data_IF_817501150296
#
_entry.id   IF_817501150296
#
_cell.length_a   1.000
_cell.length_b   1.000
_cell.length_c   1.000
_cell.angle_alpha   90.00
_cell.angle_beta   90.00
_cell.angle_gamma   90.00
#
_symmetry.space_group_name_H-M   'P 1'
#
loop_
_entity.id
_entity.type
_entity.pdbx_description
1 polymer ?
#
# COMPACT_ATOMS: atom_id res chain seq x y z
N UNK A 1 11.99 19.10 -0.42
CA UNK A 1 12.03 18.22 1.16
C UNK A 1 13.16 17.82 1.81
N UNK A 2 13.04 18.43 3.09
CA UNK A 2 13.82 18.42 3.91
C UNK A 2 13.90 17.01 4.91
N UNK A 3 14.52 15.76 5.33
CA UNK A 3 14.42 15.14 6.01
C UNK A 3 15.74 14.87 7.27
N UNK A 4 15.90 14.15 8.41
CA UNK A 4 16.47 14.24 9.67
C UNK A 4 17.53 13.42 9.02
N UNK A 5 18.75 13.85 9.22
CA UNK A 5 20.05 12.86 9.26
C UNK A 5 20.46 11.60 10.53
N UNK A 6 20.31 10.53 9.78
CA UNK A 6 20.38 9.22 10.59
C UNK A 6 21.77 9.13 10.46
N UNK A 7 22.77 8.81 10.96
CA UNK A 7 23.94 7.82 10.64
C UNK A 7 24.28 6.05 10.76
N UNK A 8 24.46 5.54 10.40
CA UNK A 8 24.64 4.03 10.93
C UNK A 8 25.00 3.78 12.15
N UNK A 9 25.37 4.48 13.27
CA UNK A 9 25.74 4.10 14.51
C UNK A 9 24.10 3.99 15.26
N UNK A 10 23.10 5.65 14.77
CA UNK A 10 21.91 5.80 15.64
C UNK A 10 20.76 4.76 15.09
N UNK A 11 20.84 4.09 13.44
CA UNK A 11 20.36 3.32 12.66
C UNK A 11 20.54 1.66 13.63
N UNK A 12 21.95 1.21 13.97
CA UNK A 12 22.16 0.21 14.34
C UNK A 12 21.57 -0.23 15.64
N UNK A 13 22.25 1.02 16.78
CA UNK A 13 21.62 1.74 18.39
C UNK A 13 20.38 1.56 18.41
N UNK A 14 19.32 2.12 17.51
CA UNK A 14 18.06 1.81 17.88
C UNK A 14 17.31 0.74 17.21
N UNK A 15 18.46 -0.20 16.38
CA UNK A 15 17.48 -1.31 15.99
C UNK A 15 16.54 -0.87 14.98
N UNK A 16 16.56 -0.09 14.23
CA UNK A 16 15.42 0.51 13.24
C UNK A 16 15.44 -0.96 12.05
N UNK A 17 16.14 -1.34 11.69
CA UNK A 17 16.11 -2.50 10.96
C UNK A 17 17.01 -3.94 12.17
N UNK A 18 16.61 -4.66 12.01
CA UNK A 18 17.01 -6.17 12.23
C UNK A 18 19.07 -5.89 11.16
N UNK A 19 19.74 -6.45 12.03
CA UNK A 19 21.01 -7.26 11.05
C UNK A 19 21.03 -8.28 11.53
N UNK A 20 20.03 -9.48 11.45
CA UNK A 20 20.33 -10.62 11.66
C UNK A 20 21.38 -11.03 10.06
N UNK A 21 22.15 -11.22 9.88
CA UNK A 21 23.42 -12.30 9.44
C UNK A 21 23.46 -13.26 10.29
N UNK A 22 22.79 -14.45 10.36
CA UNK A 22 23.00 -15.76 10.95
C UNK A 22 23.91 -16.54 10.55
N UNK A 23 24.62 -16.93 12.04
CA UNK A 23 26.44 -17.48 11.72
C UNK A 23 26.43 -18.49 11.07
N UNK A 24 25.02 -19.14 10.28
CA UNK A 24 25.03 -20.29 9.32
C UNK A 24 24.94 -19.92 8.26
N UNK A 25 26.20 -19.20 7.50
CA UNK A 25 25.91 -18.80 5.86
C UNK A 25 25.23 -19.52 5.03
N UNK A 26 24.93 -20.45 5.36
CA UNK A 26 24.10 -22.25 4.82
C UNK A 26 23.40 -22.58 4.70
N UNK A 27 22.23 -21.58 5.83
CA UNK A 27 20.91 -22.09 5.60
C UNK A 27 20.23 -20.15 5.51
N UNK A 28 19.87 -19.81 4.45
CA UNK A 28 19.17 -18.75 3.73
C UNK A 28 17.61 -18.57 4.70
N UNK A 29 17.64 -19.03 5.56
CA UNK A 29 16.30 -18.03 6.61
C UNK A 29 16.64 -16.57 6.16
N UNK A 30 15.64 -16.60 5.45
CA UNK A 30 15.16 -14.91 5.72
C UNK A 30 14.78 -14.64 7.07
N UNK A 31 15.92 -13.66 7.63
CA UNK A 31 15.53 -13.13 8.60
C UNK A 31 14.50 -12.71 8.92
N UNK A 32 13.64 -12.72 9.71
CA UNK A 32 12.40 -12.14 9.91
C UNK A 32 12.13 -11.27 10.60
N UNK A 33 12.43 -9.67 10.21
CA UNK A 33 11.97 -8.50 10.62
C UNK A 33 11.51 -8.80 11.65
N UNK A 34 11.53 -8.81 12.79
CA UNK A 34 10.43 -9.53 13.86
C UNK A 34 10.76 -8.18 15.39
N UNK A 35 11.67 -8.24 15.93
CA UNK A 35 12.64 -7.78 16.97
C UNK A 35 12.77 -5.97 16.64
N UNK A 36 12.99 -5.56 15.38
CA UNK A 36 13.69 -4.37 15.15
C UNK A 36 11.89 -3.56 14.83
N UNK A 37 12.52 -2.19 15.32
CA UNK A 37 11.37 -1.33 15.37
C UNK A 37 10.35 -1.43 13.75
N UNK A 38 11.45 -0.79 12.80
CA UNK A 38 10.40 -1.58 11.34
C UNK A 38 9.67 -2.81 11.57
N UNK A 39 10.38 -4.20 11.92
CA UNK A 39 9.30 -5.17 12.47
C UNK A 39 8.29 -5.09 12.64
N UNK A 40 8.27 -4.51 14.15
CA UNK A 40 7.57 -4.29 15.03
C UNK A 40 5.69 -3.10 14.78
N UNK A 41 6.57 -2.67 14.20
CA UNK A 41 5.74 -0.87 13.62
C UNK A 41 5.09 -1.90 12.24
N UNK A 42 5.82 -2.28 11.35
CA UNK A 42 5.14 -2.35 9.62
C UNK A 42 4.10 -3.56 9.75
N UNK A 43 3.27 -2.94 9.64
CA UNK A 43 1.58 -3.43 9.60
C UNK A 43 0.99 -3.34 7.97
N UNK A 44 1.84 -3.07 6.82
CA UNK A 44 1.62 -2.87 5.62
C UNK A 44 0.88 -4.02 5.22
N UNK A 45 0.14 -3.92 4.07
CA UNK A 45 -0.43 -4.87 3.21
C UNK A 45 -0.06 -5.29 1.97
N UNK A 46 0.93 -4.35 1.16
CA UNK A 46 1.05 -4.13 -0.15
C UNK A 46 2.83 -3.83 -0.22
N UNK A 47 3.49 -4.60 -1.28
CA UNK A 47 4.61 -4.54 -1.14
C UNK A 47 5.42 -3.49 -1.35
N UNK A 48 4.78 -2.24 -1.91
CA UNK A 48 5.01 -0.95 -2.35
C UNK A 48 4.96 -0.33 -0.85
N UNK A 49 3.71 -0.64 -0.27
CA UNK A 49 3.29 0.13 0.91
C UNK A 49 4.49 -0.20 2.18
N UNK A 50 5.05 -1.47 2.15
CA UNK A 50 6.52 -1.99 2.95
C UNK A 50 7.63 -0.96 2.08
N UNK A 51 7.52 -1.09 1.16
CA UNK A 51 8.87 0.22 0.30
C UNK A 51 8.96 1.32 1.11
N UNK A 52 7.65 1.99 0.42
CA UNK A 52 7.62 3.34 1.54
C UNK A 52 7.62 3.31 3.05
N UNK A 53 7.02 2.37 3.32
CA UNK A 53 7.57 2.31 5.19
C UNK A 53 8.41 2.33 5.09
N UNK A 54 9.77 1.40 4.89
CA UNK A 54 11.00 1.31 5.07
C UNK A 54 11.62 2.90 4.79
N UNK A 55 11.39 3.87 3.79
CA UNK A 55 11.83 4.67 3.17
C UNK A 55 11.93 5.33 4.21
N UNK A 56 10.11 6.15 5.01
CA UNK A 56 10.30 6.71 5.74
C UNK A 56 11.38 6.40 7.25
N UNK A 57 11.25 5.33 7.61
CA UNK A 57 12.13 4.96 8.86
C UNK A 57 13.92 5.35 8.32
N UNK A 58 13.92 4.94 6.91
CA UNK A 58 15.47 5.35 6.37
C UNK A 58 15.38 7.18 6.47
N UNK A 59 14.21 7.45 6.58
CA UNK A 59 14.30 9.76 5.76
C UNK A 59 13.20 9.96 6.29
N UNK A 60 13.37 9.88 8.04
CA UNK A 60 12.18 10.68 8.41
C UNK A 60 12.02 11.82 8.03
N UNK A 61 11.06 12.43 7.80
CA UNK A 61 10.42 13.94 7.20
C UNK A 61 10.41 15.16 8.45
N UNK A 62 11.03 15.86 7.99
CA UNK A 62 10.96 17.25 9.18
C UNK A 62 9.96 18.78 8.56
N UNK A 63 9.19 18.42 7.40
CA UNK A 63 8.29 18.73 7.26
C UNK A 63 7.22 18.92 7.80
N UNK A 64 6.52 20.14 9.05
CA UNK A 64 5.33 20.18 10.05
C UNK A 64 4.62 19.63 9.24
N UNK A 65 4.14 20.30 7.90
CA UNK A 65 3.15 20.01 7.34
C UNK A 65 2.54 18.81 6.56
N UNK A 66 3.60 18.01 6.42
CA UNK A 66 3.10 16.61 6.03
C UNK A 66 3.31 16.09 6.87
N UNK A 67 3.94 16.45 8.37
CA UNK A 67 3.49 15.60 9.83
C UNK A 67 2.11 15.60 10.21
N UNK A 68 1.59 16.79 10.03
CA UNK A 68 0.60 17.01 10.36
C UNK A 68 -0.86 16.82 9.43
N UNK A 69 -0.25 16.81 8.15
CA UNK A 69 -1.15 15.88 7.49
C UNK A 69 -1.28 14.32 7.74
N UNK A 70 -0.13 13.79 8.24
CA UNK A 70 -0.29 11.92 8.30
C UNK A 70 -0.86 11.84 9.68
N UNK A 71 -0.44 13.04 10.86
CA UNK A 71 -0.96 12.42 11.99
C UNK A 71 -2.61 12.82 11.93
N UNK A 72 -3.08 13.97 11.10
CA UNK A 72 -4.39 14.07 10.72
C UNK A 72 -5.27 12.68 9.84
N UNK A 73 -4.15 12.15 9.24
CA UNK A 73 -5.26 10.97 8.88
C UNK A 73 -4.85 9.25 9.44
N UNK A 74 -4.15 9.37 10.45
CA UNK A 74 -4.16 8.69 11.25
C UNK A 74 -5.30 9.02 12.40
N UNK A 75 -5.46 9.85 12.53
CA UNK A 75 -6.08 10.26 13.63
C UNK A 75 -7.51 9.60 12.96
N UNK A 76 -7.84 10.42 11.67
CA UNK A 76 -9.09 10.13 10.91
C UNK A 76 -9.66 8.78 11.31
N UNK A 77 -8.50 7.45 11.01
CA UNK A 77 -8.59 6.31 10.92
C UNK A 77 -8.72 5.40 12.66
N UNK A 78 -8.46 6.23 13.09
CA UNK A 78 -8.42 5.56 14.67
C UNK A 78 -9.38 6.51 16.01
N UNK A 79 -10.86 6.68 15.29
CA UNK A 79 -12.02 7.05 15.78
C UNK A 79 -13.00 5.62 15.41
N UNK A 80 -13.66 5.86 16.59
CA UNK A 80 -14.19 4.45 16.79
C UNK A 80 -15.55 4.57 16.02
N UNK A 81 -16.00 5.39 15.22
CA UNK A 81 -16.73 5.24 14.33
C UNK A 81 -16.48 4.75 12.97
N UNK A 82 -15.49 4.87 12.56
CA UNK A 82 -14.14 4.77 11.55
C UNK A 82 -13.44 3.77 11.57
N UNK A 83 -13.52 2.76 13.17
CA UNK A 83 -12.66 1.49 13.10
C UNK A 83 -12.80 0.33 12.05
N UNK A 84 -14.46 0.12 11.86
CA UNK A 84 -14.99 -0.87 11.07
C UNK A 84 -14.29 -0.59 9.26
N UNK A 85 -14.26 0.71 8.81
CA UNK A 85 -14.63 1.21 7.63
C UNK A 85 -12.65 1.06 7.14
N UNK A 86 -11.82 1.10 8.71
CA UNK A 86 -10.37 1.33 8.32
C UNK A 86 -9.82 -0.33 8.54
N UNK A 87 -11.02 -1.27 8.93
CA UNK A 87 -10.78 -2.25 8.81
C UNK A 87 -10.96 -3.34 7.54
N UNK A 88 -11.94 -2.68 6.73
CA UNK A 88 -12.30 -3.01 5.76
C UNK A 88 -11.61 -2.35 4.34
N UNK A 89 -10.69 -1.55 5.17
CA UNK A 89 -9.59 -0.80 3.92
C UNK A 89 -8.83 -1.41 3.82
N UNK A 90 -7.77 -2.36 5.15
CA UNK A 90 -7.09 -2.47 5.24
C UNK A 90 -7.27 -4.07 4.02
N UNK A 91 -8.53 -4.89 4.31
CA UNK A 91 -8.92 -5.91 3.67
C UNK A 91 -8.45 -5.83 2.17
N UNK A 92 -8.86 -4.84 1.90
CA UNK A 92 -9.35 -4.17 0.35
C UNK A 92 -7.91 -4.27 -0.08
N UNK A 93 -6.85 -3.51 0.76
CA UNK A 93 -5.37 -3.33 0.32
C UNK A 93 -4.59 -4.79 0.07
N UNK A 94 -5.09 -5.73 1.25
CA UNK A 94 -4.08 -6.89 1.19
C UNK A 94 -4.76 -7.74 -0.56
N UNK A 95 -5.58 -7.46 -1.23
CA UNK A 95 -6.04 -8.02 -2.31
C UNK A 95 -5.20 -7.12 -3.59
N UNK A 96 -4.53 -5.81 -3.20
CA UNK A 96 -4.05 -5.21 -4.28
C UNK A 96 -2.94 -6.06 -4.71
N UNK A 97 -2.60 -6.12 -5.92
CA UNK A 97 -1.10 -6.89 -6.27
C UNK A 97 -0.33 -6.01 -7.08
N UNK A 98 0.90 -6.40 -7.06
CA UNK A 98 1.93 -5.52 -8.07
C UNK A 98 1.44 -5.37 -9.17
N UNK A 99 0.75 -4.46 -9.66
CA UNK A 99 0.13 -4.11 -11.08
C UNK A 99 1.08 -3.49 -12.31
N UNK A 100 2.17 -2.59 -11.55
CA UNK A 100 3.32 -2.54 -12.81
C UNK A 100 3.91 -3.60 -13.32
N UNK A 101 3.78 -4.90 -12.43
CA UNK A 101 4.54 -5.92 -12.76
C UNK A 101 3.73 -6.78 -13.45
N UNK A 102 2.34 -6.34 -13.11
CA UNK A 102 1.33 -7.43 -14.13
C UNK A 102 1.29 -7.29 -15.51
N UNK A 103 1.38 -5.67 -15.67
CA UNK A 103 1.25 -4.95 -16.99
C UNK A 103 2.43 -5.19 -17.59
N UNK A 104 3.65 -5.60 -17.31
CA UNK A 104 5.01 -5.51 -17.82
C UNK A 104 4.77 -7.28 -18.23
N UNK A 105 4.43 -7.87 -17.41
CA UNK A 105 4.05 -9.62 -17.77
C UNK A 105 3.20 -9.61 -19.38
N UNK A 106 2.13 -8.76 -19.27
CA UNK A 106 1.17 -8.80 -20.14
C UNK A 106 1.83 -8.48 -21.67
N UNK A 107 2.97 -7.91 -21.77
CA UNK A 107 3.71 -7.40 -22.93
C UNK A 107 3.87 -8.39 -23.75
N UNK A 108 4.21 -9.54 -22.62
CA UNK A 108 5.00 -10.63 -23.37
C UNK A 108 4.62 -11.79 -23.67
N UNK A 109 3.24 -11.86 -22.49
CA UNK A 109 2.54 -13.42 -22.98
C UNK A 109 1.47 -12.79 -21.75
N UNK A 110 -0.03 -13.13 -22.82
CA UNK A 110 -1.05 -12.53 -22.02
C UNK A 110 -1.87 -13.48 -21.49
N UNK A 111 -2.21 -13.81 -20.23
CA UNK A 111 -2.64 -14.95 -19.51
C UNK A 111 -4.49 -14.49 -19.22
N UNK A 112 -5.17 -15.09 -18.95
CA UNK A 112 -6.15 -15.00 -18.24
C UNK A 112 -6.62 -14.40 -17.21
N UNK A 113 -5.68 -14.98 -15.93
CA UNK A 113 -5.16 -14.51 -14.52
C UNK A 113 -4.30 -13.15 -14.63
N UNK A 114 -3.87 -12.99 -15.73
CA UNK A 114 -3.39 -11.34 -15.20
C UNK A 114 -4.36 -10.81 -15.54
N UNK A 115 -5.71 -10.68 -16.83
CA UNK A 115 -6.75 -10.27 -16.59
C UNK A 115 -7.52 -10.12 -15.98
N UNK A 116 -7.74 -11.17 -14.88
CA UNK A 116 -8.36 -11.29 -13.92
C UNK A 116 -7.92 -10.32 -12.92
N UNK A 117 -6.76 -10.34 -12.50
CA UNK A 117 -5.65 -9.23 -11.71
C UNK A 117 -6.28 -8.36 -12.17
N UNK A 118 -5.98 -7.47 -12.97
CA UNK A 118 -6.80 -6.37 -13.23
C UNK A 118 -7.59 -6.03 -13.25
N UNK A 119 -8.78 -6.96 -13.38
CA UNK A 119 -9.97 -6.80 -13.02
C UNK A 119 -10.53 -6.50 -11.41
N UNK A 120 -9.53 -7.14 -11.11
CA UNK A 120 -10.13 -7.17 -9.48
C UNK A 120 -9.22 -5.90 -8.77
N UNK A 121 -8.47 -5.62 -9.48
CA UNK A 121 -7.69 -4.22 -9.04
C UNK A 121 -8.50 -3.09 -9.14
N UNK A 122 -9.47 -3.18 -10.42
CA UNK A 122 -10.16 -2.14 -10.26
C UNK A 122 -11.54 -1.78 -9.59
N UNK A 123 -11.65 -3.15 -9.42
CA UNK A 123 -12.84 -3.39 -8.23
C UNK A 123 -12.27 -3.02 -6.71
N UNK A 124 -11.24 -3.45 -6.52
CA UNK A 124 -10.71 -2.58 -5.33
C UNK A 124 -10.39 -1.35 -4.99
N UNK A 125 -10.21 -0.54 -6.64
CA UNK A 125 -10.18 1.03 -6.18
C UNK A 125 -11.37 1.57 -5.74
N UNK A 126 -12.44 0.82 -6.88
CA UNK A 126 -13.83 1.68 -6.73
C UNK A 126 -13.81 1.19 -5.02
N UNK A 127 -13.99 0.06 -4.51
CA UNK A 127 -14.70 -0.55 -3.38
C UNK A 127 -13.28 0.58 -2.09
N UNK A 128 -12.10 1.06 -2.12
CA UNK A 128 -11.54 1.65 -1.65
C UNK A 128 -12.23 2.91 -1.64
N UNK A 129 -12.26 3.62 -2.55
CA UNK A 129 -13.03 4.93 -2.77
C UNK A 129 -14.31 5.37 -2.36
N UNK A 130 -15.37 4.19 -2.20
CA UNK A 130 -16.51 3.95 -1.30
C UNK A 130 -16.09 4.34 0.32
N UNK A 131 -14.99 3.44 0.63
CA UNK A 131 -15.09 2.99 1.85
C UNK A 131 -14.34 4.57 2.41
N UNK A 132 -13.51 5.32 1.69
CA UNK A 132 -12.91 6.65 1.99
C UNK A 132 -14.18 7.76 2.16
N UNK A 133 -15.36 7.90 1.08
CA UNK A 133 -16.50 8.65 0.94
C UNK A 133 -17.57 8.42 2.58
N UNK A 134 -17.08 7.17 3.10
CA UNK A 134 -18.44 7.02 4.18
C UNK A 134 -17.59 6.84 5.81
N UNK A 135 -16.13 7.63 5.49
CA UNK A 135 -15.44 8.31 6.86
C UNK A 135 -15.81 9.34 7.69
N UNK A 136 -16.30 9.14 8.01
CA UNK A 136 -16.39 10.14 9.32
C UNK A 136 -15.05 11.19 9.82
N UNK A 137 -15.12 12.49 9.46
CA UNK A 137 -14.40 13.42 9.74
C UNK A 137 -12.95 13.86 9.13
N UNK A 138 -13.67 13.11 7.89
CA UNK A 138 -12.66 12.78 6.24
C UNK A 138 -12.03 14.25 5.70
N UNK A 139 -12.84 15.25 6.52
CA UNK A 139 -13.20 16.73 5.00
C UNK A 139 -11.59 17.08 5.85
N UNK A 140 -10.90 17.68 4.49
CA UNK A 140 -9.54 18.47 4.16
C UNK A 140 -8.73 17.20 4.26
N UNK A 141 -8.32 16.24 4.71
CA UNK A 141 -7.40 15.19 4.49
C UNK A 141 -7.54 15.07 3.12
N UNK A 142 -5.42 15.29 2.53
CA UNK A 142 -5.34 15.36 1.36
C UNK A 142 -4.93 14.20 0.49
N UNK A 143 -5.10 12.92 1.08
CA UNK A 143 -4.59 11.67 0.68
C UNK A 143 -6.57 11.07 0.31
N UNK A 144 -7.33 11.66 0.80
CA UNK A 144 -8.84 11.18 0.83
C UNK A 144 -9.22 11.88 -0.55
N UNK A 145 -8.83 13.34 -0.80
CA UNK A 145 -9.44 13.85 -1.80
C UNK A 145 -8.51 13.35 -3.08
N UNK A 146 -7.29 13.21 -2.78
CA UNK A 146 -6.51 12.12 -3.89
C UNK A 146 -6.82 11.05 -4.45
N UNK A 147 -7.66 10.24 -3.43
CA UNK A 147 -8.12 8.59 -3.41
C UNK A 147 -9.63 9.68 -4.30
N UNK A 148 -10.24 10.08 -3.87
CA UNK A 148 -11.54 10.24 -5.04
C UNK A 148 -11.37 11.38 -6.32
N UNK A 149 -10.34 11.87 -6.43
CA UNK A 149 -10.07 12.14 -7.67
C UNK A 149 -9.14 11.56 -8.99
N UNK A 150 -8.01 10.34 -8.33
CA UNK A 150 -7.33 9.80 -8.95
C UNK A 150 -8.62 7.99 -9.30
N UNK A 151 -9.37 7.77 -7.99
CA UNK A 151 -9.75 6.50 -8.85
C UNK A 151 -11.86 7.08 -9.33
N UNK A 152 -11.64 7.21 -10.28
CA UNK A 152 -12.87 7.76 -10.87
C UNK A 152 -13.10 6.40 -11.49
N UNK A 153 -15.01 6.83 -11.31
CA UNK A 153 -15.61 5.50 -11.15
C UNK A 153 -16.09 5.29 -12.78
N UNK A 154 -15.99 5.96 -13.70
CA UNK A 154 -16.48 5.87 -15.25
C UNK A 154 -14.97 5.20 -15.75
N UNK A 155 -13.53 5.66 -15.69
CA UNK A 155 -12.96 5.09 -16.19
C UNK A 155 -12.68 3.53 -15.53
N UNK A 156 -12.85 3.40 -14.02
CA UNK A 156 -12.82 1.88 -13.39
C UNK A 156 -13.57 0.89 -14.31
N UNK A 157 -15.14 1.54 -14.54
CA UNK A 157 -16.25 0.29 -14.88
C UNK A 157 -15.57 0.27 -16.28
N UNK A 158 -15.43 1.31 -17.33
CA UNK A 158 -14.81 0.98 -18.66
C UNK A 158 -13.88 0.30 -18.79
N UNK A 159 -13.06 0.26 -17.87
CA UNK A 159 -11.94 -1.00 -18.01
C UNK A 159 -12.55 -2.07 -17.46
N UNK A 160 -12.87 -2.54 -16.65
CA UNK A 160 -13.98 -3.52 -16.19
C UNK A 160 -14.95 -3.91 -17.30
N UNK A 161 -15.74 -3.23 -17.82
CA UNK A 161 -16.31 -4.12 -19.27
C UNK A 161 -15.03 -4.49 -20.54
N UNK A 162 -14.24 -4.01 -20.81
CA UNK A 162 -13.25 -4.10 -21.47
C UNK A 162 -12.77 -5.12 -21.25
N UNK A 163 -11.94 -5.48 -20.10
CA UNK A 163 -11.63 -6.40 -19.84
C UNK A 163 -12.57 -7.97 -19.87
N UNK A 164 -13.64 -7.82 -19.60
CA UNK A 164 -14.75 -8.83 -19.46
C UNK A 164 -15.19 -9.15 -20.53
N UNK A 165 -14.92 -8.41 -21.77
CA UNK A 165 -15.19 -8.12 -23.21
C UNK A 165 -14.21 -8.90 -23.65
N UNK A 166 -12.88 -9.06 -23.64
CA UNK A 166 -12.06 -9.42 -24.08
C UNK A 166 -11.41 -10.58 -23.67
N UNK A 167 -11.36 -10.98 -22.14
CA UNK A 167 -11.81 -12.55 -21.83
C UNK A 167 -12.86 -13.52 -22.27
N UNK A 168 -14.00 -13.10 -22.16
CA UNK A 168 -15.26 -13.13 -23.08
C UNK A 168 -14.53 -13.96 -24.58
N UNK A 169 -13.84 -12.51 -25.45
CA UNK A 169 -14.03 -13.60 -26.70
C UNK A 169 -12.78 -14.86 -26.97
N UNK A 170 -11.40 -14.55 -25.55
CA UNK A 170 -10.48 -15.51 -25.28
C UNK A 170 -10.85 -17.03 -25.43
N UNK A 171 -11.71 -17.16 -24.68
CA UNK A 171 -12.66 -18.57 -24.08
C UNK A 171 -13.63 -19.14 -25.13
N UNK A 172 -13.70 -18.74 -26.65
CA UNK A 172 -14.25 -19.55 -27.62
C UNK A 172 -13.21 -19.63 -28.26
#
# INVERSE_FOLDING_TARGET
>A
MRFLHINADALCSLQIFEDESHPNMHMQAKSKEGLSLFGILNNTRTSSGKQLFKQWFLRPILDLGVIDERHRTIECFLQTDNLENSGQLVSCLKNIKNIPKIIDNMKGNLNVKDWQSLLQFAFYCLKIRNIVRELNHSENIPIFTKIRETFIVADLKEIGSYINDVVSSVIV
#
